data_IF_683139546383
#
_entry.id   IF_683139546383
#
_cell.length_a   1.000
_cell.length_b   1.000
_cell.length_c   1.000
_cell.angle_alpha   90.00
_cell.angle_beta   90.00
_cell.angle_gamma   90.00
#
_symmetry.space_group_name_H-M   'P 1'
#
loop_
_entity.id
_entity.type
_entity.pdbx_description
1 polymer ?
#
# COMPACT_ATOMS: atom_id res chain seq x y z
N UNK A 1 -0.94 19.81 -15.26
CA UNK A 1 -0.02 20.36 -14.52
C UNK A 1 -0.11 20.67 -12.83
N UNK A 2 -0.06 19.49 -12.11
CA UNK A 2 -0.68 18.99 -10.56
C UNK A 2 -1.69 18.82 -10.21
N UNK A 3 -1.99 17.18 -9.80
CA UNK A 3 -3.13 16.61 -9.43
C UNK A 3 -3.14 16.57 -7.92
N UNK A 4 -1.38 16.39 -7.74
CA UNK A 4 -1.09 16.01 -6.58
C UNK A 4 -1.55 16.26 -4.96
N UNK A 5 -2.63 17.86 -5.53
CA UNK A 5 -2.94 18.19 -4.02
C UNK A 5 -4.04 18.00 -3.36
N UNK A 6 -4.66 16.40 -3.77
CA UNK A 6 -5.64 15.97 -3.52
C UNK A 6 -4.96 14.60 -2.75
N UNK A 7 -4.47 13.40 -2.96
CA UNK A 7 -3.97 12.73 -2.99
C UNK A 7 -2.73 12.36 -1.41
N UNK A 8 -1.54 13.55 -1.76
CA UNK A 8 -1.26 13.90 -0.69
C UNK A 8 -1.87 14.74 0.54
N UNK A 9 -3.08 15.25 0.41
CA UNK A 9 -4.02 16.04 1.56
C UNK A 9 -4.53 14.96 2.29
N UNK A 10 -4.90 13.78 1.55
CA UNK A 10 -5.69 12.87 2.21
C UNK A 10 -4.72 12.00 3.43
N UNK A 11 -3.22 11.53 2.55
CA UNK A 11 -2.87 11.16 3.29
C UNK A 11 -2.52 11.82 4.75
N UNK A 12 -2.10 13.20 4.49
CA UNK A 12 -1.78 13.81 5.88
C UNK A 12 -3.18 14.07 6.70
N UNK A 13 -4.73 13.73 6.14
CA UNK A 13 -5.31 13.94 6.98
C UNK A 13 -5.58 12.44 7.75
N UNK A 14 -5.15 11.19 7.14
CA UNK A 14 -4.96 9.79 7.61
C UNK A 14 -3.98 10.10 8.57
N UNK A 15 -2.74 10.32 8.32
CA UNK A 15 -1.54 10.74 9.68
C UNK A 15 -1.80 11.06 10.82
N UNK A 16 -2.30 12.50 10.68
CA UNK A 16 -3.20 13.07 11.60
C UNK A 16 -4.08 12.54 12.59
N UNK A 17 -5.03 11.54 11.37
CA UNK A 17 -6.02 11.17 12.73
C UNK A 17 -4.92 9.88 13.17
N UNK A 18 -4.17 9.68 12.56
CA UNK A 18 -3.48 8.25 13.04
C UNK A 18 -2.64 8.86 14.40
N UNK A 19 -2.12 10.15 14.29
CA UNK A 19 -1.06 10.15 15.38
C UNK A 19 -2.13 11.17 16.38
N UNK A 20 -3.47 10.89 16.30
CA UNK A 20 -4.27 11.93 17.28
C UNK A 20 -5.37 10.75 18.43
N UNK A 21 -4.45 9.75 17.74
CA UNK A 21 -5.48 8.32 18.68
C UNK A 21 -4.74 8.17 19.59
N UNK A 22 -5.94 8.35 20.96
CA UNK A 22 -5.55 8.01 22.19
C UNK A 22 -4.96 6.38 22.19
N UNK A 23 -4.87 5.79 21.55
CA UNK A 23 -4.22 4.39 21.82
C UNK A 23 -4.07 3.74 20.20
N UNK A 24 -2.84 4.21 19.53
CA UNK A 24 -1.97 3.68 18.18
C UNK A 24 -2.05 2.17 18.40
N UNK A 25 -2.75 0.99 17.95
CA UNK A 25 -2.95 0.09 18.13
C UNK A 25 -3.67 -0.47 16.50
N UNK A 26 -2.71 -1.66 15.77
CA UNK A 26 -3.59 -1.93 14.15
C UNK A 26 -5.33 -2.28 14.52
N UNK A 27 -6.05 -2.44 15.17
CA UNK A 27 -7.13 -2.01 15.59
C UNK A 27 -8.05 -0.87 14.86
N UNK A 28 -7.11 0.23 15.45
CA UNK A 28 -7.67 2.18 15.68
C UNK A 28 -6.90 2.22 14.54
N UNK A 29 -6.25 1.80 14.04
CA UNK A 29 -5.49 2.15 12.65
C UNK A 29 -5.82 1.94 11.45
N UNK A 30 -6.44 0.24 11.67
CA UNK A 30 -7.76 -0.22 10.84
C UNK A 30 -9.16 0.41 10.63
N UNK A 31 -9.18 0.96 12.08
CA UNK A 31 -10.96 1.80 12.01
C UNK A 31 -10.99 2.79 10.52
N UNK A 32 -9.18 3.78 11.30
CA UNK A 32 -9.37 5.19 10.01
C UNK A 32 -9.20 4.52 8.97
N UNK A 33 -8.29 3.34 8.24
CA UNK A 33 -8.39 2.92 6.98
C UNK A 33 -9.65 2.87 6.52
N UNK A 34 -10.36 1.66 6.89
CA UNK A 34 -11.85 1.63 6.76
C UNK A 34 -12.25 2.69 6.46
N UNK A 35 -12.77 3.67 6.96
CA UNK A 35 -13.20 4.90 7.00
C UNK A 35 -13.14 5.62 5.68
N UNK A 36 -11.77 5.67 5.78
CA UNK A 36 -11.40 6.23 4.46
C UNK A 36 -11.94 5.27 2.98
N UNK A 37 -11.20 4.08 3.28
CA UNK A 37 -11.28 3.13 2.23
C UNK A 37 -13.59 3.33 1.68
N UNK A 38 -14.16 3.60 2.52
CA UNK A 38 -15.50 4.08 2.30
C UNK A 38 -15.56 5.33 1.18
N UNK A 39 -15.24 6.26 1.95
CA UNK A 39 -14.68 7.52 1.13
C UNK A 39 -14.18 7.64 0.08
N UNK A 40 -13.46 6.82 -0.04
CA UNK A 40 -12.23 6.40 -1.41
C UNK A 40 -12.66 5.56 -2.26
N UNK A 41 -14.17 4.83 -2.44
CA UNK A 41 -14.39 3.71 -2.79
C UNK A 41 -14.76 3.58 -4.22
N UNK A 42 -14.81 5.13 -5.01
CA UNK A 42 -14.68 5.18 -6.00
C UNK A 42 -13.80 5.87 -6.65
N UNK A 43 -12.75 6.00 -5.77
CA UNK A 43 -11.47 6.78 -6.47
C UNK A 43 -10.66 6.04 -7.85
N UNK A 44 -10.04 6.99 -8.28
CA UNK A 44 -9.19 6.44 -9.68
C UNK A 44 -8.01 5.73 -9.25
N UNK A 45 -8.37 4.59 -10.18
CA UNK A 45 -6.48 3.97 -9.33
C UNK A 45 -5.58 4.18 -9.15
N UNK A 46 -5.24 5.24 -10.27
CA UNK A 46 -4.16 6.29 -10.17
C UNK A 46 -4.16 7.24 -8.88
N UNK A 47 -5.02 7.64 -8.72
CA UNK A 47 -5.47 8.50 -7.22
C UNK A 47 -4.74 7.38 -5.47
N UNK A 48 -5.11 6.57 -5.52
CA UNK A 48 -5.11 5.43 -4.76
C UNK A 48 -3.81 4.83 -4.62
N UNK A 49 -2.81 4.65 -5.80
CA UNK A 49 -1.56 4.51 -5.99
C UNK A 49 -0.96 5.46 -5.54
N UNK A 50 -0.96 6.88 -5.50
CA UNK A 50 -0.34 8.01 -5.29
C UNK A 50 -0.57 8.29 -3.45
N UNK A 51 -1.79 8.09 -3.01
CA UNK A 51 -2.50 8.15 -1.70
C UNK A 51 -1.44 6.76 -0.93
N UNK A 52 -1.02 5.43 -1.62
CA UNK A 52 -0.45 4.52 -0.94
C UNK A 52 1.12 4.72 -0.90
N UNK A 53 1.71 5.36 -2.12
CA UNK A 53 2.71 5.95 -2.08
C UNK A 53 3.24 6.95 -1.32
N UNK A 54 2.22 7.99 -0.73
CA UNK A 54 2.68 8.91 -0.08
C UNK A 54 2.67 8.52 1.45
N UNK A 55 1.66 8.30 1.82
CA UNK A 55 1.63 7.01 3.30
C UNK A 55 2.83 6.32 3.26
N UNK A 56 3.41 5.39 2.40
CA UNK A 56 4.42 4.81 3.30
C UNK A 56 6.26 5.54 2.55
N UNK A 57 5.94 6.92 1.55
CA UNK A 57 7.23 6.96 2.00
C UNK A 57 7.42 8.34 2.45
N UNK A 58 6.42 9.54 2.95
CA UNK A 58 6.32 10.70 3.57
C UNK A 58 6.27 10.35 5.38
N UNK A 59 5.13 9.33 5.37
CA UNK A 59 4.60 9.31 6.79
C UNK A 59 4.75 7.90 7.40
N UNK A 60 5.93 7.08 6.71
CA UNK A 60 6.01 5.92 7.49
C UNK A 60 5.17 4.55 7.40
N UNK A 61 3.92 4.46 6.99
CA UNK A 61 2.45 3.91 7.10
C UNK A 61 2.80 2.85 5.81
N UNK A 62 3.66 2.21 6.11
CA UNK A 62 4.39 1.25 4.90
C UNK A 62 2.56 -0.19 4.96
N UNK A 63 2.58 -0.54 5.90
CA UNK A 63 1.48 -1.68 5.86
C UNK A 63 -0.02 -0.86 5.31
N UNK A 64 -0.12 0.15 6.06
CA UNK A 64 -1.57 0.49 5.79
C UNK A 64 -1.58 0.88 3.94
N UNK A 65 -0.56 1.50 3.75
CA UNK A 65 -0.41 1.79 2.42
C UNK A 65 -0.71 0.56 1.62
N UNK A 66 -0.15 -0.47 1.54
CA UNK A 66 -0.37 -2.24 1.21
C UNK A 66 -1.73 -2.48 1.19
N UNK A 67 -2.99 -2.17 2.26
CA UNK A 67 -3.89 -2.19 2.95
C UNK A 67 -5.18 -1.81 1.80
N UNK A 68 -4.54 -0.44 1.46
CA UNK A 68 -5.62 0.65 0.03
C UNK A 68 -5.37 0.23 -0.77
N UNK A 69 -4.48 -0.59 -1.23
CA UNK A 69 -3.84 -0.99 -2.76
C UNK A 69 -5.10 -2.52 -2.91
N UNK A 70 -4.86 -3.24 -1.39
CA UNK A 70 -5.53 -4.76 -1.55
C UNK A 70 -6.67 -4.73 -1.24
N UNK A 71 -7.30 -3.55 -0.49
CA UNK A 71 -8.78 -3.58 -0.35
C UNK A 71 -9.53 -2.50 -1.28
N UNK A 72 -9.19 -1.88 -2.29
CA UNK A 72 -9.49 -1.09 -3.57
C UNK A 72 -9.32 -1.96 -5.12
N UNK A 73 -10.43 -3.02 -5.20
CA UNK A 73 -10.51 -4.10 -6.45
C UNK A 73 -9.82 -3.53 -7.47
N UNK A 74 -10.22 -2.40 -8.27
CA UNK A 74 -9.93 -1.81 -9.58
C UNK A 74 -8.18 -1.05 -9.23
N UNK A 75 -8.14 -0.89 -8.29
CA UNK A 75 -6.52 -0.75 -7.73
C UNK A 75 -6.02 -1.90 -7.83
N UNK A 76 -5.88 -2.71 -6.91
CA UNK A 76 -5.32 -3.73 -6.88
C UNK A 76 -5.69 -5.02 -8.47
N UNK A 77 -6.02 -4.89 -9.12
CA UNK A 77 -6.04 -5.31 -10.23
C UNK A 77 -5.18 -4.71 -11.07
N UNK A 78 -4.82 -3.30 -10.90
CA UNK A 78 -4.15 -2.70 -11.83
C UNK A 78 -2.29 -2.86 -11.50
N UNK A 79 -2.09 -3.92 -10.55
CA UNK A 79 -0.44 -4.14 -9.95
C UNK A 79 -0.19 -4.86 -11.11
N UNK A 80 0.86 -4.32 -11.24
CA UNK A 80 2.16 -5.43 -12.21
C UNK A 80 3.34 -5.65 -11.60
N UNK A 81 4.20 -6.21 -11.98
CA UNK A 81 5.75 -6.66 -11.72
C UNK A 81 6.19 -4.95 -10.99
N UNK A 82 6.25 -3.81 -11.87
CA UNK A 82 6.96 -2.68 -11.70
C UNK A 82 6.26 -1.88 -11.03
N UNK A 83 4.70 -1.88 -10.58
CA UNK A 83 4.28 -1.25 -9.37
C UNK A 83 4.59 -2.00 -8.00
N UNK A 84 4.40 -3.48 -8.17
CA UNK A 84 4.66 -4.35 -7.11
C UNK A 84 6.37 -3.83 -6.19
N UNK A 85 7.48 -3.76 -7.78
CA UNK A 85 8.77 -3.71 -6.96
C UNK A 85 8.64 -2.23 -6.47
N UNK A 86 8.30 -0.91 -6.67
CA UNK A 86 8.44 0.01 -6.38
C UNK A 86 7.79 0.12 -5.11
N UNK A 87 6.67 -0.82 -4.46
CA UNK A 87 6.23 -0.80 -3.21
C UNK A 87 7.09 -1.75 -2.77
N UNK A 88 7.79 -2.50 -2.97
CA UNK A 88 8.50 -3.73 -2.43
C UNK A 88 10.19 -3.39 -2.41
N UNK A 89 10.51 -2.06 -2.61
CA UNK A 89 12.19 -1.43 -2.16
C UNK A 89 12.20 -1.45 -1.05
N UNK A 90 13.46 -1.02 0.02
CA UNK A 90 13.40 -0.72 1.03
C UNK A 90 13.30 -0.82 2.55
N UNK A 91 12.57 -2.81 2.45
CA UNK A 91 11.80 -3.42 3.32
C UNK A 91 13.19 -3.70 4.46
N UNK A 92 13.29 -2.61 5.77
CA UNK A 92 14.05 -2.99 6.25
C UNK A 92 13.69 -4.09 7.58
N UNK A 93 12.82 -4.85 7.71
CA UNK A 93 12.12 -5.05 8.52
C UNK A 93 11.00 -6.78 8.05
N UNK A 94 11.24 -7.63 9.18
CA UNK A 94 10.53 -9.03 8.67
C UNK A 94 9.13 -8.71 8.59
N UNK A 95 8.56 -7.59 9.34
CA UNK A 95 6.87 -7.25 9.58
C UNK A 95 6.53 -6.80 7.97
N UNK A 96 7.88 -5.63 7.26
CA UNK A 96 7.09 -5.04 6.19
C UNK A 96 7.46 -6.06 5.13
N UNK A 97 8.35 -7.19 4.90
CA UNK A 97 8.60 -8.27 4.10
C UNK A 97 7.06 -9.06 4.17
N UNK A 98 6.82 -9.66 5.49
CA UNK A 98 5.65 -10.30 5.54
C UNK A 98 4.43 -9.60 4.81
N UNK A 99 3.77 -8.26 5.66
CA UNK A 99 3.47 -7.35 5.35
C UNK A 99 3.01 -7.38 3.63
N UNK A 100 4.12 -6.95 2.78
CA UNK A 100 4.36 -7.06 1.44
C UNK A 100 3.89 -8.21 1.07
N UNK A 101 4.11 -9.52 1.30
CA UNK A 101 4.01 -10.88 0.17
C UNK A 101 2.72 -11.12 1.02
N UNK A 102 1.82 -10.84 2.11
CA UNK A 102 0.94 -10.94 2.56
C UNK A 102 -0.72 -10.51 2.00
N UNK A 103 -0.45 -9.32 1.37
CA UNK A 103 -1.09 -7.71 1.08
C UNK A 103 -0.93 -7.93 -0.33
N UNK A 104 0.31 -7.67 -0.64
CA UNK A 104 0.48 -7.64 -2.32
C UNK A 104 0.76 -8.55 -3.20
N UNK A 105 1.91 -9.00 -3.22
CA UNK A 105 3.23 -9.92 -3.77
C UNK A 105 2.40 -11.29 -4.16
N UNK A 106 1.91 -11.90 -3.36
CA UNK A 106 1.35 -12.75 -2.81
C UNK A 106 -0.12 -13.16 -3.66
N UNK A 107 -0.84 -12.32 -3.35
CA UNK A 107 -2.31 -12.09 -3.63
C UNK A 107 -1.92 -12.08 -5.52
N UNK A 108 -1.25 -10.91 -5.71
CA UNK A 108 -1.38 -10.80 -7.09
C UNK A 108 -0.53 -11.81 -8.17
N UNK A 109 0.42 -12.66 -7.21
CA UNK A 109 0.93 -14.03 -7.83
C UNK A 109 -0.32 -15.35 -8.22
N UNK A 110 -1.29 -15.66 -6.79
CA UNK A 110 -2.13 -16.05 -7.27
C UNK A 110 -2.98 -15.28 -7.78
N UNK A 111 -3.27 -14.38 -8.23
CA UNK A 111 -4.88 -14.12 -9.58
C UNK A 111 -3.82 -14.12 -11.07
N UNK A 112 -2.26 -14.50 -10.93
CA UNK A 112 -1.87 -14.47 -12.56
C UNK A 112 -1.56 -12.87 -12.42
N UNK A 113 -1.50 -12.23 -12.15
CA UNK A 113 -0.84 -10.53 -12.30
C UNK A 113 0.60 -10.73 -12.72
N UNK A 114 1.32 -11.65 -11.81
CA UNK A 114 2.73 -11.79 -12.03
C UNK A 114 3.18 -13.21 -12.10
N UNK A 115 4.30 -13.54 -12.68
CA UNK A 115 4.33 -14.89 -13.14
C UNK A 115 5.27 -15.27 -12.42
N UNK A 116 5.64 -16.52 -12.29
CA UNK A 116 6.33 -17.41 -11.12
C UNK A 116 7.99 -17.05 -11.06
N UNK A 117 8.38 -17.02 -12.70
CA UNK A 117 9.75 -16.32 -12.94
C UNK A 117 9.78 -15.00 -12.07
N UNK A 118 9.00 -13.89 -12.10
CA UNK A 118 9.27 -12.79 -10.82
C UNK A 118 9.72 -12.82 -9.45
N UNK A 119 9.11 -14.01 -9.16
CA UNK A 119 8.65 -14.49 -7.98
C UNK A 119 10.32 -15.00 -7.46
N UNK A 120 10.77 -16.14 -8.54
CA UNK A 120 12.24 -16.60 -8.18
C UNK A 120 13.24 -15.67 -8.59
N UNK A 121 12.81 -14.71 -9.04
CA UNK A 121 13.98 -13.23 -9.14
C UNK A 121 13.97 -12.67 -8.09
N UNK A 122 13.32 -12.20 -7.35
CA UNK A 122 13.01 -11.93 -6.37
C UNK A 122 13.63 -12.72 -5.01
N UNK A 123 13.12 -13.70 -5.00
CA UNK A 123 13.95 -14.99 -4.21
C UNK A 123 15.42 -14.88 -4.12
N UNK A 124 16.08 -14.74 -5.60
CA UNK A 124 17.77 -14.76 -5.57
C UNK A 124 18.18 -13.09 -5.61
N UNK A 125 17.15 -12.43 -5.73
CA UNK A 125 18.12 -10.80 -5.53
C UNK A 125 19.05 -10.71 -3.78
N UNK A 126 19.64 -10.01 -4.49
CA UNK A 126 20.73 -9.12 -3.30
C UNK A 126 20.31 -7.99 -2.39
N UNK A 127 18.69 -8.04 -2.40
CA UNK A 127 17.87 -6.91 -1.41
C UNK A 127 17.48 -7.88 -0.56
N UNK A 128 18.19 -7.75 0.68
CA UNK A 128 17.52 -9.01 2.02
C UNK A 128 17.04 -7.93 2.90
#
# INVERSE_FOLDING_TARGET
MMELSNAENIAAQINTAIRDLPMPNTASMRAIRRQYSRKLKQAEPTFILTLAKELMETYNHRWLAYEFIRYHKSTFQQLDETKLEAFGQDMDSWDSVDAFARLLAGPAWLQGQIADDVIHRWAHSDDL
#
